data_IF_873980101655
#
_entry.id   IF_873980101655
#
_cell.length_a   1.000
_cell.length_b   1.000
_cell.length_c   1.000
_cell.angle_alpha   90.00
_cell.angle_beta   90.00
_cell.angle_gamma   90.00
#
_symmetry.space_group_name_H-M   'P 1'
#
loop_
_entity.id
_entity.type
_entity.pdbx_description
1 polymer ?
#
# COMPACT_ATOMS: atom_id res chain seq x y z
N UNK A 1 -11.43 14.20 7.10
CA UNK A 1 -11.50 14.99 8.40
C UNK A 1 -13.61 15.41 8.53
N UNK A 2 -12.92 16.95 7.55
CA UNK A 2 -14.51 17.24 7.29
C UNK A 2 -15.82 16.66 6.69
N UNK A 3 -15.59 15.81 6.03
CA UNK A 3 -16.62 14.87 5.69
C UNK A 3 -17.09 13.92 7.47
N UNK A 4 -16.64 13.44 8.26
CA UNK A 4 -16.56 12.95 9.50
C UNK A 4 -17.37 13.98 10.38
N UNK A 5 -16.69 15.18 10.51
CA UNK A 5 -17.52 16.31 11.45
C UNK A 5 -19.09 16.54 10.95
N UNK A 6 -19.12 16.74 9.67
CA UNK A 6 -20.37 16.67 9.15
C UNK A 6 -21.20 15.81 9.22
N UNK A 7 -21.16 14.98 10.12
CA UNK A 7 -21.85 13.60 10.09
C UNK A 7 -22.23 13.45 11.37
N UNK A 8 -22.17 14.72 12.09
CA UNK A 8 -22.36 14.86 13.74
C UNK A 8 -23.97 14.49 13.97
N UNK A 9 -24.38 14.11 14.82
CA UNK A 9 -25.77 13.59 15.28
C UNK A 9 -26.69 12.73 14.29
N UNK A 10 -25.81 11.88 13.81
CA UNK A 10 -26.43 10.72 12.96
C UNK A 10 -26.25 9.45 13.97
N UNK A 11 -27.59 8.98 13.82
CA UNK A 11 -28.35 8.13 14.86
C UNK A 11 -27.46 6.64 15.18
N UNK A 12 -27.13 6.62 13.75
CA UNK A 12 -26.40 5.07 13.69
C UNK A 12 -25.01 4.93 14.14
N UNK A 13 -24.20 6.10 14.70
CA UNK A 13 -23.39 6.24 14.74
C UNK A 13 -22.60 7.24 16.26
N UNK A 14 -22.68 6.18 17.34
CA UNK A 14 -22.67 7.21 18.67
C UNK A 14 -21.15 7.93 18.44
N UNK A 15 -20.38 8.27 17.45
CA UNK A 15 -19.41 8.73 17.67
C UNK A 15 -19.72 10.53 16.99
N UNK A 16 -19.74 11.88 17.65
CA UNK A 16 -19.40 12.80 18.08
C UNK A 16 -17.78 13.07 17.25
N UNK A 17 -17.82 12.97 16.32
CA UNK A 17 -16.48 14.04 15.71
C UNK A 17 -16.15 15.19 15.70
N UNK A 18 -17.06 15.65 16.60
CA UNK A 18 -17.09 17.51 16.77
C UNK A 18 -17.35 17.54 18.01
N UNK A 19 -17.43 18.70 18.86
CA UNK A 19 -18.10 18.87 19.79
C UNK A 19 -19.36 19.56 19.04
N UNK A 20 -20.67 19.89 20.42
CA UNK A 20 -21.86 20.32 19.48
C UNK A 20 -21.90 22.03 19.11
N UNK A 21 -20.97 22.64 20.08
CA UNK A 21 -20.54 24.04 19.71
C UNK A 21 -19.63 24.20 18.49
N UNK A 22 -18.90 23.37 18.23
CA UNK A 22 -18.08 23.92 17.40
C UNK A 22 -18.79 23.15 15.66
N UNK A 23 -19.61 22.24 16.10
CA UNK A 23 -20.60 21.96 15.07
C UNK A 23 -21.41 22.80 14.72
N UNK A 24 -21.60 23.58 15.34
CA UNK A 24 -23.06 24.55 15.31
C UNK A 24 -22.34 25.69 14.37
N UNK A 25 -21.07 26.10 14.72
CA UNK A 25 -20.43 26.93 14.10
C UNK A 25 -19.74 27.27 12.41
N UNK A 26 -19.66 25.14 12.29
CA UNK A 26 -19.18 24.81 11.36
C UNK A 26 -20.24 24.95 10.63
N UNK A 27 -21.26 24.24 10.90
CA UNK A 27 -22.88 24.40 9.93
C UNK A 27 -23.12 25.38 9.52
N UNK A 28 -23.20 26.32 10.69
CA UNK A 28 -23.20 28.02 10.37
C UNK A 28 -22.62 28.56 9.29
N UNK A 29 -21.30 28.24 9.11
CA UNK A 29 -20.34 28.64 7.70
C UNK A 29 -20.40 27.82 6.52
N UNK A 30 -21.22 26.56 6.56
CA UNK A 30 -21.17 25.90 5.39
C UNK A 30 -21.80 26.62 4.36
N UNK A 31 -21.81 26.61 3.04
CA UNK A 31 -22.85 26.67 2.28
C UNK A 31 -23.74 25.69 2.03
N UNK A 32 -25.14 26.22 1.64
CA UNK A 32 -26.25 25.23 0.96
C UNK A 32 -25.40 23.98 0.00
N UNK A 33 -25.15 24.63 -1.48
CA UNK A 33 -24.52 23.65 -2.24
C UNK A 33 -23.72 22.31 -1.71
N UNK A 34 -22.47 22.71 -0.12
CA UNK A 34 -22.00 22.31 0.12
C UNK A 34 -22.42 21.14 1.03
N UNK A 35 -23.73 21.54 1.54
CA UNK A 35 -24.77 21.05 2.66
C UNK A 35 -25.43 19.56 1.60
N UNK A 36 -25.46 20.03 0.48
CA UNK A 36 -26.38 19.42 -0.78
C UNK A 36 -25.76 18.02 -1.18
N UNK A 37 -24.36 18.35 -0.73
CA UNK A 37 -23.54 16.98 -0.85
C UNK A 37 -23.22 15.64 0.06
N UNK A 38 -23.59 15.94 1.27
CA UNK A 38 -23.60 15.31 2.40
C UNK A 38 -24.56 14.41 2.29
N UNK A 39 -23.83 13.16 2.20
CA UNK A 39 -24.39 11.95 2.54
C UNK A 39 -24.38 11.33 3.93
N UNK A 40 -25.11 11.63 4.88
CA UNK A 40 -25.23 11.28 6.34
C UNK A 40 -24.81 10.35 7.54
N UNK A 41 -25.82 9.11 5.57
CA UNK A 41 -25.36 7.79 5.30
C UNK A 41 -23.66 6.83 5.39
N UNK A 42 -23.31 7.90 4.98
CA UNK A 42 -21.78 7.29 4.22
C UNK A 42 -20.67 8.52 4.06
N UNK A 43 -19.87 8.46 4.94
CA UNK A 43 -18.71 8.79 5.23
C UNK A 43 -17.87 9.05 3.85
N UNK A 44 -17.81 7.75 3.19
CA UNK A 44 -16.94 7.68 1.91
C UNK A 44 -17.97 8.35 0.83
N UNK A 45 -19.40 8.43 0.49
CA UNK A 45 -20.01 8.35 -0.48
C UNK A 45 -19.74 10.37 -0.18
N UNK A 46 -19.62 10.70 1.08
CA UNK A 46 -19.50 12.12 1.48
C UNK A 46 -18.36 12.63 0.88
N UNK A 47 -17.33 11.80 1.21
CA UNK A 47 -15.74 12.45 0.92
C UNK A 47 -15.70 12.05 -0.57
N UNK A 48 -16.22 11.48 -1.24
CA UNK A 48 -16.51 11.16 -2.65
C UNK A 48 -16.82 12.36 -3.46
N UNK A 49 -18.12 13.00 -3.04
CA UNK A 49 -18.88 13.98 -3.42
C UNK A 49 -18.19 15.41 -3.49
N UNK A 50 -17.52 15.26 -2.26
CA UNK A 50 -17.10 16.90 -1.84
C UNK A 50 -15.28 16.71 -2.80
N UNK A 51 -14.92 15.69 -3.04
CA UNK A 51 -13.93 15.63 -4.00
C UNK A 51 -14.01 16.03 -5.12
N UNK A 52 -14.83 15.20 -5.79
CA UNK A 52 -15.79 15.60 -7.34
C UNK A 52 -16.32 17.53 -7.01
N UNK A 53 -16.31 18.21 -6.09
CA UNK A 53 -16.74 19.36 -6.07
C UNK A 53 -15.47 20.09 -5.84
N UNK A 54 -14.52 19.94 -5.40
CA UNK A 54 -13.41 20.41 -5.11
C UNK A 54 -12.24 20.83 -6.25
N UNK A 55 -12.26 22.37 -6.70
CA UNK A 55 -11.74 23.11 -7.66
C UNK A 55 -10.85 23.86 -6.95
N UNK A 56 -9.48 23.62 -7.91
CA UNK A 56 -8.64 24.58 -7.65
C UNK A 56 -8.96 26.41 -7.58
N UNK A 57 -9.93 26.52 -7.50
CA UNK A 57 -10.33 28.26 -8.05
C UNK A 57 -10.86 28.51 -6.40
N UNK A 58 -10.26 29.87 -6.65
CA UNK A 58 -10.15 30.77 -4.97
C UNK A 58 -11.82 30.55 -4.18
N UNK A 59 -12.63 30.43 -5.44
CA UNK A 59 -13.97 31.01 -4.85
C UNK A 59 -14.33 29.59 -4.72
N UNK A 60 -14.12 28.42 -4.37
CA UNK A 60 -14.45 27.39 -4.13
C UNK A 60 -14.49 26.87 -2.50
N UNK A 61 -15.03 26.57 -1.65
CA UNK A 61 -15.74 26.73 -0.58
C UNK A 61 -14.68 25.30 0.38
N UNK A 62 -14.79 24.30 -0.61
CA UNK A 62 -13.81 22.74 -0.22
C UNK A 62 -12.10 23.38 -0.40
N UNK A 63 -11.58 24.15 -1.39
CA UNK A 63 -10.23 25.18 -1.70
C UNK A 63 -9.96 25.84 -0.46
N UNK A 64 -10.98 26.36 0.23
CA UNK A 64 -10.75 27.22 1.55
C UNK A 64 -10.88 26.68 2.49
N UNK A 65 -11.34 25.50 3.16
CA UNK A 65 -11.48 24.54 4.16
C UNK A 65 -9.75 23.78 3.78
N UNK A 66 -9.59 23.76 2.65
CA UNK A 66 -8.13 22.93 2.75
C UNK A 66 -6.93 23.75 2.71
N UNK A 67 -7.41 24.62 2.33
CA UNK A 67 -5.77 25.93 2.42
C UNK A 67 -5.87 26.87 3.75
N UNK A 68 -6.81 27.05 4.44
CA UNK A 68 -7.53 28.38 5.31
C UNK A 68 -8.09 28.11 6.23
N UNK A 69 -8.72 26.74 6.54
CA UNK A 69 -9.35 26.59 7.90
C UNK A 69 -8.65 26.22 9.08
N UNK A 70 -9.19 26.58 10.16
CA UNK A 70 -7.97 26.82 11.48
C UNK A 70 -8.16 24.97 12.16
N UNK A 71 -8.99 24.28 11.38
CA UNK A 71 -9.34 23.07 11.68
C UNK A 71 -8.68 21.80 10.49
N UNK A 72 -9.03 21.86 9.31
CA UNK A 72 -8.96 21.48 8.26
C UNK A 72 -8.20 21.55 6.92
N UNK A 73 -7.06 22.72 7.33
CA UNK A 73 -6.54 23.36 6.73
C UNK A 73 -5.01 22.38 6.56
N UNK A 74 -4.56 21.60 5.39
CA UNK A 74 -2.87 21.48 5.62
C UNK A 74 -2.42 21.95 6.57
N UNK A 75 -1.65 23.14 5.83
CA UNK A 75 -0.80 23.99 6.55
C UNK A 75 -0.62 23.77 8.60
N UNK A 76 -2.04 23.82 8.38
CA UNK A 76 -2.29 23.86 9.95
C UNK A 76 -2.27 22.71 11.18
N UNK A 77 -2.87 21.66 10.44
CA UNK A 77 -3.02 20.50 10.57
C UNK A 77 -1.32 19.90 10.68
N UNK A 78 -0.50 20.18 10.32
CA UNK A 78 0.99 19.69 10.21
C UNK A 78 1.87 20.27 11.12
N UNK A 79 1.36 21.52 11.37
CA UNK A 79 2.40 22.86 12.52
C UNK A 79 1.61 21.89 13.60
N UNK A 80 0.34 21.40 14.29
CA UNK A 80 0.18 20.72 14.88
C UNK A 80 0.17 19.47 15.05
N UNK A 81 0.94 18.89 14.20
CA UNK A 81 1.68 17.55 13.97
C UNK A 81 2.58 17.68 15.10
N UNK A 82 3.00 16.39 16.25
CA UNK A 82 4.28 15.98 16.03
C UNK A 82 4.76 14.71 16.16
N UNK A 83 5.70 14.49 15.46
CA UNK A 83 6.57 12.94 15.91
C UNK A 83 7.85 13.07 16.24
N UNK A 84 8.08 11.65 16.75
CA UNK A 84 8.79 11.49 17.51
C UNK A 84 9.25 9.99 17.71
N UNK A 85 10.28 9.53 17.67
CA UNK A 85 11.17 8.08 17.66
C UNK A 85 11.16 8.21 19.42
N UNK A 86 10.17 6.81 19.72
CA UNK A 86 10.69 6.95 21.27
C UNK A 86 11.75 6.02 21.36
N UNK A 87 12.58 6.74 22.28
CA UNK A 87 14.31 6.45 22.20
C UNK A 87 14.28 5.35 20.83
N UNK A 88 15.59 4.57 21.09
CA UNK A 88 15.99 4.12 20.04
C UNK A 88 15.35 2.71 19.33
N UNK A 89 13.85 2.95 19.37
CA UNK A 89 13.15 1.87 19.04
C UNK A 89 12.89 1.54 17.97
N UNK A 90 12.17 1.15 17.21
CA UNK A 90 11.06 1.26 15.63
C UNK A 90 9.86 1.46 16.44
N UNK A 91 9.54 2.48 17.26
CA UNK A 91 8.51 2.79 18.03
C UNK A 91 8.05 4.64 17.88
N UNK A 92 7.34 4.65 16.87
CA UNK A 92 7.05 6.72 16.47
C UNK A 92 5.93 6.61 16.92
N UNK A 93 6.05 7.66 18.35
CA UNK A 93 4.80 8.30 18.79
C UNK A 93 4.62 9.36 18.26
N UNK A 94 3.10 9.71 17.91
CA UNK A 94 2.76 10.60 16.53
C UNK A 94 1.42 11.38 18.07
N UNK A 95 1.49 12.38 17.94
CA UNK A 95 0.79 13.75 18.79
C UNK A 95 0.60 14.61 18.34
N UNK A 96 -0.93 15.21 18.18
CA UNK A 96 -1.64 16.16 17.67
C UNK A 96 -2.71 16.72 19.01
N UNK A 97 -2.22 18.32 19.05
CA UNK A 97 -3.07 18.98 19.60
C UNK A 97 -4.19 19.85 18.76
N UNK A 98 -5.03 19.67 19.33
CA UNK A 98 -6.64 20.52 19.05
C UNK A 98 -7.44 21.28 19.58
N UNK A 99 -8.28 22.44 19.98
CA UNK A 99 -9.33 22.95 20.61
C UNK A 99 -10.41 21.86 20.48
N UNK A 100 -10.43 20.65 20.07
CA UNK A 100 -11.62 19.86 20.36
C UNK A 100 -11.14 18.65 20.64
N UNK A 101 -11.15 18.13 21.29
CA UNK A 101 -11.01 16.38 21.39
C UNK A 101 -11.39 15.20 20.26
N UNK A 102 -12.71 15.71 19.67
CA UNK A 102 -12.85 14.98 18.87
C UNK A 102 -12.15 15.38 17.35
N UNK A 103 -11.85 16.42 17.11
CA UNK A 103 -10.92 16.56 16.47
C UNK A 103 -9.50 16.04 16.48
N UNK A 104 -8.90 15.79 17.75
CA UNK A 104 -7.77 15.59 17.73
C UNK A 104 -8.09 14.13 17.37
N UNK A 105 -8.74 13.50 18.29
CA UNK A 105 -9.36 11.78 17.73
C UNK A 105 -9.04 11.79 16.32
N UNK A 106 -10.26 12.49 15.85
CA UNK A 106 -10.13 11.79 14.15
C UNK A 106 -9.32 11.98 13.09
N UNK A 107 -8.61 13.59 13.88
CA UNK A 107 -7.04 13.54 12.96
C UNK A 107 -6.33 12.65 13.11
N UNK A 108 -6.20 11.50 14.28
CA UNK A 108 -5.12 10.54 14.70
C UNK A 108 -5.65 9.29 14.06
N UNK A 109 -6.61 9.01 14.24
CA UNK A 109 -7.35 8.38 13.80
C UNK A 109 -7.21 7.53 11.97
N UNK A 110 -7.83 8.86 11.24
CA UNK A 110 -7.33 9.25 9.77
C UNK A 110 -5.87 8.90 9.32
N UNK A 111 -5.46 9.76 10.23
CA UNK A 111 -3.74 9.76 9.72
C UNK A 111 -2.98 8.25 10.06
N UNK A 112 -3.11 7.66 11.28
CA UNK A 112 -3.11 6.31 11.52
C UNK A 112 -3.60 5.37 10.11
N UNK A 113 -4.79 5.47 9.75
CA UNK A 113 -5.37 4.76 8.71
C UNK A 113 -4.75 4.96 7.56
N UNK A 114 -4.57 6.08 7.22
CA UNK A 114 -3.81 6.43 5.85
C UNK A 114 -2.49 5.65 5.86
N UNK A 115 -1.56 5.86 7.26
CA UNK A 115 -0.18 5.69 7.15
C UNK A 115 -0.24 4.06 6.85
N UNK A 116 -0.77 3.03 7.91
CA UNK A 116 -1.04 1.96 7.79
C UNK A 116 -1.35 1.47 6.31
N UNK A 117 -2.26 2.06 5.73
CA UNK A 117 -2.48 2.01 3.85
C UNK A 117 -1.44 2.05 3.13
N UNK A 118 -0.28 3.14 3.72
CA UNK A 118 0.56 3.54 2.39
C UNK A 118 2.19 2.72 3.14
N UNK A 119 1.73 2.42 4.16
CA UNK A 119 3.14 1.52 4.41
C UNK A 119 2.76 0.11 3.58
N UNK A 120 1.33 -0.74 4.25
CA UNK A 120 1.45 -1.67 2.97
C UNK A 120 1.66 -1.49 1.36
N UNK A 121 1.26 -0.70 1.33
CA UNK A 121 1.40 -0.64 -0.38
C UNK A 121 2.70 -0.45 -0.75
N UNK A 122 3.70 0.06 0.17
CA UNK A 122 5.03 0.09 0.13
C UNK A 122 5.53 -1.22 0.19
N UNK A 123 5.55 -1.88 0.98
CA UNK A 123 5.87 -3.31 1.65
C UNK A 123 5.89 -4.18 0.36
N UNK A 124 4.20 -3.91 -0.06
CA UNK A 124 3.53 -5.43 -0.97
C UNK A 124 4.30 -4.77 -2.41
N UNK A 125 4.40 -3.43 -2.66
CA UNK A 125 5.46 -2.67 -3.85
C UNK A 125 6.60 -3.95 -3.95
N UNK A 126 7.14 -2.90 -2.55
CA UNK A 126 8.68 -3.97 -2.95
C UNK A 126 8.95 -5.65 -3.33
N UNK A 127 7.81 -6.25 -1.92
CA UNK A 127 7.61 -7.63 -2.35
C UNK A 127 7.82 -8.00 -3.64
N UNK A 128 6.50 -7.35 -4.45
CA UNK A 128 6.01 -8.16 -5.67
C UNK A 128 7.05 -7.71 -6.38
N UNK A 129 7.82 -6.72 -6.65
CA UNK A 129 9.08 -6.89 -7.41
C UNK A 129 10.03 -7.83 -7.00
N UNK A 130 10.68 -8.15 -6.00
CA UNK A 130 11.21 -9.14 -5.13
C UNK A 130 10.53 -10.31 -6.14
N UNK A 131 9.40 -10.58 -6.13
CA UNK A 131 8.87 -12.04 -6.57
C UNK A 131 8.83 -12.00 -7.83
N UNK A 132 8.23 -11.21 -8.76
CA UNK A 132 8.34 -11.04 -10.33
C UNK A 132 10.10 -11.35 -10.85
N UNK A 133 10.91 -10.79 -9.75
CA UNK A 133 12.52 -10.74 -9.84
C UNK A 133 12.84 -12.85 -9.87
N UNK A 134 12.12 -13.11 -8.95
CA UNK A 134 12.45 -14.29 -8.87
C UNK A 134 11.86 -15.65 -10.04
N UNK A 135 10.29 -14.99 -10.21
CA UNK A 135 9.37 -15.60 -11.02
C UNK A 135 10.15 -15.66 -12.61
N UNK A 136 11.06 -14.44 -12.92
CA UNK A 136 11.89 -14.59 -14.12
C UNK A 136 13.16 -14.92 -14.07
N UNK A 137 13.27 -15.44 -13.13
CA UNK A 137 14.40 -15.99 -12.83
C UNK A 137 15.04 -17.22 -12.94
N UNK A 138 13.57 -18.21 -12.58
CA UNK A 138 13.40 -19.61 -12.05
C UNK A 138 12.59 -19.78 -14.07
N UNK A 139 12.25 -18.73 -14.98
CA UNK A 139 11.60 -19.45 -15.92
C UNK A 139 12.85 -19.42 -16.91
N UNK A 140 13.48 -18.34 -16.88
CA UNK A 140 14.99 -18.09 -17.31
C UNK A 140 16.18 -19.61 -17.38
N UNK A 141 16.27 -19.96 -15.98
CA UNK A 141 16.90 -21.12 -15.25
C UNK A 141 16.41 -22.48 -16.34
N UNK A 142 14.89 -22.51 -15.92
CA UNK A 142 14.40 -23.44 -16.25
C UNK A 142 14.45 -23.77 -17.68
N UNK A 143 14.66 -22.70 -18.70
CA UNK A 143 15.04 -22.86 -20.10
C UNK A 143 16.33 -23.16 -20.47
N UNK A 144 17.37 -23.04 -19.48
CA UNK A 144 18.75 -23.63 -20.05
C UNK A 144 18.52 -25.01 -19.36
N UNK A 145 17.87 -25.20 -18.57
CA UNK A 145 17.83 -26.83 -18.06
C UNK A 145 17.60 -27.47 -19.24
N UNK A 146 16.48 -27.09 -20.04
CA UNK A 146 15.27 -27.78 -20.87
C UNK A 146 16.53 -27.76 -21.83
N UNK A 147 17.17 -26.65 -22.79
CA UNK A 147 18.09 -26.52 -23.87
C UNK A 147 19.27 -27.18 -23.73
N UNK A 148 19.57 -27.94 -22.30
CA UNK A 148 21.02 -28.74 -21.86
C UNK A 148 20.30 -29.94 -22.21
N UNK A 149 19.30 -30.12 -21.26
CA UNK A 149 18.44 -31.65 -21.55
C UNK A 149 18.60 -32.01 -22.73
N UNK A 150 17.76 -31.45 -23.89
CA UNK A 150 18.23 -31.33 -25.33
C UNK A 150 19.10 -31.63 -25.48
N UNK A 151 20.47 -30.87 -25.66
CA UNK A 151 21.59 -30.87 -26.42
C UNK A 151 21.65 -32.53 -25.55
N UNK A 152 21.60 -33.01 -24.37
CA UNK A 152 22.27 -34.12 -23.51
C UNK A 152 21.65 -35.38 -24.40
N UNK A 153 20.34 -34.99 -24.51
CA UNK A 153 19.77 -36.32 -25.42
C UNK A 153 20.18 -36.58 -26.79
N UNK A 154 20.49 -35.08 -27.61
CA UNK A 154 20.94 -35.22 -28.72
C UNK A 154 22.42 -35.98 -28.89
N UNK A 155 23.37 -35.27 -27.89
CA UNK A 155 24.18 -36.05 -28.00
C UNK A 155 24.71 -37.72 -27.67
N UNK A 156 23.71 -38.31 -27.10
CA UNK A 156 23.63 -39.56 -26.90
C UNK A 156 23.28 -40.17 -27.84
N UNK A 157 22.11 -39.40 -28.76
CA UNK A 157 21.81 -40.31 -29.94
C UNK A 157 22.55 -40.23 -30.83
N UNK A 158 23.26 -39.23 -30.99
CA UNK A 158 24.61 -38.62 -32.24
C UNK A 158 25.62 -40.08 -31.82
N UNK A 159 25.91 -41.01 -30.73
CA UNK A 159 26.84 -40.94 -29.97
C UNK A 159 26.63 -42.60 -30.16
N UNK A 160 25.36 -42.80 -30.07
CA UNK A 160 24.58 -43.85 -29.81
C UNK A 160 24.42 -44.18 -28.46
N UNK A 161 24.84 -43.34 -27.49
CA UNK A 161 24.79 -43.64 -25.92
C UNK A 161 23.65 -44.35 -25.25
N UNK A 162 23.28 -45.50 -25.19
CA UNK A 162 21.87 -46.35 -24.89
C UNK A 162 22.34 -46.30 -23.17
N UNK A 163 23.43 -47.02 -22.42
CA UNK A 163 23.57 -46.97 -21.25
C UNK A 163 24.93 -46.27 -21.01
N UNK A 164 25.35 -45.47 -20.41
CA UNK A 164 26.82 -44.70 -20.27
C UNK A 164 27.41 -45.63 -19.24
N UNK A 165 26.62 -46.33 -18.40
CA UNK A 165 27.60 -47.06 -17.46
C UNK A 165 27.81 -47.71 -17.73
N UNK A 166 26.97 -49.36 -18.53
CA UNK A 166 27.19 -50.16 -19.12
C UNK A 166 28.41 -50.71 -20.35
N UNK A 167 28.43 -49.06 -20.84
CA UNK A 167 29.33 -49.02 -22.02
C UNK A 167 30.63 -48.79 -21.17
N UNK A 168 30.83 -48.54 -20.28
CA UNK A 168 31.96 -47.57 -19.74
C UNK A 168 32.23 -48.95 -18.92
N UNK A 169 31.35 -50.03 -18.51
CA UNK A 169 32.14 -51.25 -17.96
C UNK A 169 32.72 -52.10 -18.93
N UNK A 170 32.31 -52.21 -20.07
CA UNK A 170 32.02 -52.93 -21.51
C UNK A 170 33.70 -52.11 -22.19
N UNK A 171 33.99 -51.00 -21.99
CA UNK A 171 35.07 -50.48 -22.47
C UNK A 171 36.72 -50.84 -21.10
N UNK A 172 36.37 -50.81 -20.31
CA UNK A 172 37.27 -51.14 -19.53
C UNK A 172 37.42 -52.34 -19.52
N UNK A 173 36.45 -53.03 -19.73
CA UNK A 173 36.59 -55.02 -19.82
C UNK A 173 37.36 -55.30 -20.86
N UNK A 174 36.97 -54.20 -22.19
CA UNK A 174 38.15 -54.89 -23.24
C UNK A 174 39.00 -54.35 -23.54
N UNK A 175 39.67 -53.19 -22.84
CA UNK A 175 41.37 -52.33 -22.12
C UNK A 175 41.82 -54.08 -21.23
N UNK A 176 41.71 -54.08 -20.42
CA UNK A 176 41.83 -55.12 -19.36
C UNK A 176 41.89 -56.45 -20.07
N UNK A 177 41.25 -56.74 -21.35
CA UNK A 177 41.62 -57.83 -22.21
C UNK A 177 42.85 -57.79 -23.16
N UNK A 178 43.08 -56.55 -23.56
CA UNK A 178 44.23 -56.18 -24.20
C UNK A 178 45.41 -56.55 -23.91
N UNK A 179 45.30 -56.15 -22.34
CA UNK A 179 46.50 -55.77 -21.68
C UNK A 179 47.02 -56.74 -20.99
N UNK A 180 46.71 -57.74 -21.51
CA UNK A 180 46.39 -59.55 -21.07
C UNK A 180 47.31 -60.68 -22.15
N UNK A 181 47.46 -59.92 -23.51
CA UNK A 181 47.45 -60.66 -24.71
C UNK A 181 48.71 -60.24 -24.99
#
# INVERSE_FOLDING_TARGET
>A
LFARCMMYGNENKDNNYISAEHFRQLNATVPAEVKGLINRNSESATYANLKAFEKPTQDNYIFGLTNYHPYFSLKVMSSKLKVSQFYKSDIINIAYSANDAGIAYNTLDILNDVFARQYQQLRFGETNNVIKFFEREVARLYKILCNAEDDLIKFNVEKRLINCGEQTKQIANLDAAQQVS
#
